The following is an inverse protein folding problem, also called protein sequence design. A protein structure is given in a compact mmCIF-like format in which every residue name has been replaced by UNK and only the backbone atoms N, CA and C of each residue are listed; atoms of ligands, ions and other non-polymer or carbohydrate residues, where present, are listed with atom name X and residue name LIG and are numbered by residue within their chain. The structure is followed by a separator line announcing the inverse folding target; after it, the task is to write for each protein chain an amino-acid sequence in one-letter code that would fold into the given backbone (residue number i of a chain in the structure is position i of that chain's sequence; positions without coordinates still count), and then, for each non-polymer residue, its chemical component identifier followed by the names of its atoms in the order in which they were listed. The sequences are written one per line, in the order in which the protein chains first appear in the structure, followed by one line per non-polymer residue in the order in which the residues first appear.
data_IF_087222402044
#
_entry.id   IF_087222402044
#
_cell.length_a   1.000
_cell.length_b   1.000
_cell.length_c   1.000
_cell.angle_alpha   90.00
_cell.angle_beta   90.00
_cell.angle_gamma   90.00
#
_symmetry.space_group_name_H-M   'P 1'
#
loop_
_entity.id
_entity.type
_entity.pdbx_description
1 polymer ?
#
# COMPACT_ATOMS: atom_id res chain seq x y z
N UNK A 1 5.16 5.74 18.78
CA UNK A 1 5.25 4.33 17.93
C UNK A 1 3.89 4.52 17.99
N UNK A 2 3.23 3.86 18.98
CA UNK A 2 1.61 3.49 19.21
C UNK A 2 0.79 3.99 18.24
N UNK A 3 0.57 5.24 18.46
CA UNK A 3 -0.37 6.47 17.48
C UNK A 3 -0.39 6.25 16.50
N UNK A 4 0.79 6.56 16.09
CA UNK A 4 1.46 6.21 14.44
C UNK A 4 0.49 5.29 13.79
N UNK A 5 1.36 3.82 14.57
CA UNK A 5 0.52 2.58 13.99
C UNK A 5 -0.49 2.29 13.91
N UNK A 6 -1.77 2.64 14.96
CA UNK A 6 -3.09 3.06 15.16
C UNK A 6 -3.56 3.66 14.01
N UNK A 7 -3.23 5.20 13.96
CA UNK A 7 -3.49 5.71 13.00
C UNK A 7 -3.00 5.23 11.45
N UNK A 8 -2.03 4.12 11.07
CA UNK A 8 -2.10 3.85 9.77
C UNK A 8 -3.25 2.59 9.70
N UNK A 9 -3.47 1.66 10.80
CA UNK A 9 -3.99 0.84 11.13
C UNK A 9 -5.67 1.22 10.52
N UNK A 10 -6.05 2.18 11.36
CA UNK A 10 -7.10 2.99 10.87
C UNK A 10 -7.76 3.15 9.67
N UNK A 11 -6.77 3.76 8.84
CA UNK A 11 -6.99 4.32 7.49
C UNK A 11 -6.79 2.95 6.62
N UNK A 12 -6.04 2.33 7.16
CA UNK A 12 -6.39 0.78 6.17
C UNK A 12 -7.18 0.19 6.38
N UNK A 13 -8.39 -0.23 7.62
CA UNK A 13 -9.19 -0.43 7.86
C UNK A 13 -10.22 0.78 6.64
N UNK A 14 -10.41 1.83 6.76
CA UNK A 14 -11.31 2.42 6.24
C UNK A 14 -11.26 2.40 4.69
N UNK A 15 -10.23 2.11 4.53
CA UNK A 15 -9.77 1.75 2.55
C UNK A 15 -10.75 0.30 2.72
N UNK A 16 -9.92 -0.94 3.62
CA UNK A 16 -11.06 -2.32 3.33
C UNK A 16 -12.10 -1.89 3.64
N UNK A 17 -12.79 -1.01 3.96
CA UNK A 17 -14.44 -1.04 4.41
C UNK A 17 -14.61 0.00 2.85
N UNK A 18 -13.75 0.47 2.49
CA UNK A 18 -14.73 1.34 1.10
C UNK A 18 -14.69 0.24 0.15
N UNK A 19 -13.32 -0.50 0.06
CA UNK A 19 -13.29 -1.91 -0.98
C UNK A 19 -14.44 -2.92 -0.83
N UNK A 20 -14.71 -3.28 0.27
CA UNK A 20 -16.01 -3.99 0.58
C UNK A 20 -17.64 -3.24 -0.05
N UNK A 21 -17.60 -1.64 0.87
CA UNK A 21 -18.53 -1.14 0.35
C UNK A 21 -18.56 -1.19 -1.15
N UNK A 22 -17.65 -1.22 -1.76
CA UNK A 22 -17.75 -1.23 -3.51
C UNK A 22 -18.21 -2.17 -3.95
N UNK A 23 -17.78 -3.40 -3.64
CA UNK A 23 -18.02 -4.89 -4.16
C UNK A 23 -19.45 -5.31 -4.07
N UNK A 24 -20.04 -4.60 -2.89
CA UNK A 24 -21.23 -4.66 -2.13
C UNK A 24 -22.37 -3.43 -3.02
N UNK A 25 -21.92 -2.41 -3.53
CA UNK A 25 -22.31 -1.61 -4.34
C UNK A 25 -23.26 -2.66 -5.51
N UNK A 26 -24.46 -2.00 -5.61
CA UNK A 26 -25.18 -2.60 -6.89
C UNK A 26 -24.54 -2.49 -7.91
N UNK A 27 -23.57 -3.45 -8.27
CA UNK A 27 -22.94 -4.08 -9.28
C UNK A 27 -23.86 -3.78 -10.83
N UNK A 28 -25.53 -3.99 -10.67
CA UNK A 28 -26.33 -4.02 -11.53
C UNK A 28 -26.47 -2.54 -12.35
N UNK A 29 -26.05 -1.81 -11.52
CA UNK A 29 -26.11 -0.58 -12.24
C UNK A 29 -24.83 0.04 -13.16
N UNK A 30 -23.38 -0.58 -13.04
CA UNK A 30 -22.38 0.01 -13.16
C UNK A 30 -21.18 -1.40 -14.04
N UNK A 31 -21.94 -2.55 -13.98
CA UNK A 31 -21.29 -4.21 -14.32
C UNK A 31 -20.14 -4.06 -13.55
N UNK A 32 -19.63 -5.36 -13.51
CA UNK A 32 -18.93 -5.88 -12.87
C UNK A 32 -17.24 -4.93 -12.21
N UNK A 33 -16.72 -5.03 -11.78
CA UNK A 33 -15.24 -4.71 -11.52
C UNK A 33 -14.55 -4.19 -13.05
N UNK A 34 -14.13 -5.50 -13.76
CA UNK A 34 -13.49 -5.34 -14.94
C UNK A 34 -14.49 -4.25 -15.81
N UNK A 35 -15.76 -4.26 -15.73
CA UNK A 35 -16.69 -2.88 -16.87
C UNK A 35 -16.30 -1.89 -16.21
N UNK A 36 -16.06 -1.72 -14.82
CA UNK A 36 -15.52 -0.35 -13.93
C UNK A 36 -14.26 0.39 -14.52
N UNK A 37 -13.71 -1.09 -14.36
CA UNK A 37 -11.89 -0.98 -14.55
C UNK A 37 -11.44 -0.81 -15.95
N UNK A 38 -12.69 -1.06 -17.04
CA UNK A 38 -12.56 -0.63 -18.56
C UNK A 38 -12.75 0.30 -18.98
N UNK A 39 -14.04 1.60 -17.85
CA UNK A 39 -14.37 2.36 -18.29
C UNK A 39 -12.96 3.75 -17.48
N UNK A 40 -12.45 3.40 -16.69
CA UNK A 40 -11.24 4.26 -16.02
C UNK A 40 -9.82 4.07 -16.89
N UNK A 41 -10.20 3.38 -17.63
CA UNK A 41 -8.97 3.16 -18.46
C UNK A 41 -9.28 3.95 -20.18
N UNK A 42 -10.65 3.97 -20.49
CA UNK A 42 -10.68 5.29 -21.41
C UNK A 42 -10.93 6.73 -21.31
N UNK A 43 -10.27 6.82 -19.73
CA UNK A 43 -10.59 7.98 -19.45
C UNK A 43 -9.09 8.80 -19.23
N UNK A 44 -8.82 9.87 -19.54
CA UNK A 44 -7.35 10.29 -19.50
C UNK A 44 -6.25 10.47 -17.99
N UNK A 45 -7.40 11.22 -17.17
CA UNK A 45 -6.97 10.91 -15.78
C UNK A 45 -7.27 9.72 -15.18
N UNK A 46 -8.05 8.82 -15.60
CA UNK A 46 -7.80 7.66 -14.59
C UNK A 46 -7.08 6.93 -15.39
N UNK A 47 -6.44 6.63 -16.28
CA UNK A 47 -5.51 6.13 -16.51
C UNK A 47 -4.33 6.67 -16.03
N UNK A 48 -3.97 8.24 -15.94
CA UNK A 48 -2.91 8.86 -15.01
C UNK A 48 -2.90 8.68 -13.55
N UNK A 49 -4.24 8.01 -13.02
CA UNK A 49 -4.41 7.93 -11.44
C UNK A 49 -3.56 6.47 -11.33
N UNK A 50 -4.31 5.52 -12.39
CA UNK A 50 -3.48 4.15 -12.20
C UNK A 50 -2.37 4.19 -12.34
N UNK A 51 -1.51 4.44 -13.08
CA UNK A 51 -0.21 4.99 -13.66
C UNK A 51 0.98 5.61 -12.24
N UNK A 52 -0.27 6.57 -11.56
CA UNK A 52 0.62 7.56 -10.46
C UNK A 52 0.92 6.21 -9.23
N UNK A 53 -0.67 5.46 -8.77
CA UNK A 53 -0.70 4.53 -8.02
C UNK A 53 0.59 2.83 -8.07
N UNK A 54 0.23 2.92 -9.09
CA UNK A 54 1.62 1.31 -9.79
C UNK A 54 3.18 2.05 -9.31
N UNK A 55 3.18 3.19 -9.82
CA UNK A 55 4.42 3.88 -9.62
C UNK A 55 4.66 4.11 -8.71
N UNK A 56 3.93 4.42 -7.62
CA UNK A 56 4.06 4.86 -6.17
C UNK A 56 3.83 2.64 -5.38
N UNK A 57 3.48 2.14 -5.91
CA UNK A 57 4.01 0.98 -5.47
C UNK A 57 5.27 0.21 -5.36
N UNK A 58 5.70 0.67 -6.96
CA UNK A 58 7.01 0.26 -7.38
C UNK A 58 7.69 1.27 -5.97
N UNK A 59 7.66 2.31 -6.05
CA UNK A 59 8.89 3.22 -4.88
C UNK A 59 8.75 2.21 -3.45
N UNK A 60 7.15 2.30 -2.91
CA UNK A 60 7.12 1.29 -1.55
C UNK A 60 8.39 -0.02 -1.67
N UNK A 61 7.88 -0.98 -2.83
CA UNK A 61 8.31 -1.92 -2.85
C UNK A 61 9.76 -1.80 -2.94
N UNK A 62 10.53 -0.73 -3.29
CA UNK A 62 11.93 -0.62 -3.58
C UNK A 62 12.48 0.21 -1.88
N UNK A 63 11.68 0.27 -0.99
CA UNK A 63 12.01 0.45 0.59
C UNK A 63 11.43 -0.65 1.39
N UNK A 64 10.38 -1.76 0.49
CA UNK A 64 10.83 -2.73 1.42
C UNK A 64 11.86 -3.49 0.97
N UNK A 65 12.73 -3.93 -0.07
CA UNK A 65 13.44 -4.47 -0.35
C UNK A 65 15.09 -3.76 0.31
N UNK A 66 14.87 -2.18 0.68
CA UNK A 66 15.67 -1.89 0.98
C UNK A 66 15.55 -2.15 2.47
N UNK A 67 14.65 -2.30 3.32
CA UNK A 67 14.63 -2.67 4.68
C UNK A 67 14.89 -3.31 5.16
N UNK A 68 13.86 -4.97 4.54
CA UNK A 68 14.01 -6.47 4.68
C UNK A 68 15.59 -6.73 4.20
N UNK A 69 16.26 -7.63 5.21
CA UNK A 69 17.63 -8.26 5.27
C UNK A 69 17.87 -9.35 4.76
N UNK A 70 16.22 -9.84 4.19
CA UNK A 70 15.66 -11.44 3.02
C UNK A 70 15.17 -10.98 1.86
N UNK A 71 15.92 -10.74 0.79
CA UNK A 71 15.06 -10.30 -0.52
C UNK A 71 13.96 -11.19 -0.48
N UNK A 72 13.74 -12.53 0.05
CA UNK A 72 12.50 -13.29 -0.10
C UNK A 72 11.56 -12.76 0.77
N UNK A 73 11.68 -12.16 1.78
CA UNK A 73 10.82 -11.88 2.79
C UNK A 73 10.46 -10.13 2.22
N UNK A 74 11.29 -9.69 1.76
CA UNK A 74 11.15 -8.55 0.74
C UNK A 74 9.67 -8.83 -0.45
N UNK A 75 10.17 -9.84 -1.34
CA UNK A 75 9.35 -10.26 -2.28
C UNK A 75 7.76 -10.60 -1.84
N UNK A 76 7.94 -11.64 -0.75
CA UNK A 76 6.74 -11.74 -0.14
C UNK A 76 5.72 -10.11 0.73
N UNK A 77 6.59 -9.41 0.72
CA UNK A 77 5.67 -8.30 0.91
C UNK A 77 5.54 -7.72 -0.34
N UNK A 78 6.50 -7.25 -0.78
CA UNK A 78 6.58 -6.42 -2.11
C UNK A 78 5.32 -6.79 -3.47
N UNK A 79 5.67 -7.99 -3.44
CA UNK A 79 4.70 -8.81 -4.49
C UNK A 79 3.43 -8.88 -4.64
N UNK A 80 2.65 -8.84 -3.50
CA UNK A 80 1.21 -9.18 -3.52
C UNK A 80 0.58 -7.44 -3.20
N UNK A 81 1.30 -6.29 -3.20
CA UNK A 81 1.00 -4.67 -3.18
C UNK A 81 0.14 -4.69 -4.50
N UNK A 82 1.06 -5.35 -5.78
CA UNK A 82 0.43 -4.69 -6.84
C UNK A 82 -1.14 -5.62 -7.49
N UNK A 83 -1.33 -6.36 -6.61
CA UNK A 83 -2.58 -6.66 -6.65
C UNK A 83 -3.70 -6.42 -5.65
N UNK A 84 -3.26 -6.61 -4.17
CA UNK A 84 -4.25 -6.46 -3.16
C UNK A 84 -3.76 -4.90 -3.09
N UNK A 85 -3.04 -4.36 -3.65
CA UNK A 85 -2.89 -2.35 -3.31
C UNK A 85 -2.44 -2.22 -1.76
N UNK A 86 -2.84 -1.10 -1.40
CA UNK A 86 -2.47 0.24 -0.34
C UNK A 86 -2.42 -0.87 1.38
N UNK A 87 -3.36 -1.70 1.11
CA UNK A 87 -4.21 -2.50 2.23
C UNK A 87 -3.11 -3.48 2.84
N UNK A 88 -2.61 -4.23 2.14
CA UNK A 88 -1.06 -5.05 2.30
C UNK A 88 0.01 -4.26 2.54
N UNK A 89 0.24 -3.10 2.33
CA UNK A 89 1.10 -1.95 2.47
C UNK A 89 1.33 -1.03 3.90
N UNK A 90 -0.57 -1.33 3.92
CA UNK A 90 -0.57 -0.42 5.66
C UNK A 90 -0.74 -2.00 6.66
N UNK A 91 -0.83 -2.82 6.60
CA UNK A 91 -0.58 -4.04 7.25
C UNK A 91 1.36 -4.39 7.50
N UNK A 92 1.90 -4.20 6.43
CA UNK A 92 3.48 -4.11 6.67
C UNK A 92 4.03 -2.78 7.33
N UNK A 93 3.30 -1.95 7.04
CA UNK A 93 4.10 -0.34 8.00
C UNK A 93 3.60 -0.95 9.22
N UNK A 94 2.52 -1.44 10.08
CA UNK A 94 1.71 -1.69 11.15
C UNK A 94 2.92 -2.44 11.75
N UNK A 95 3.71 -3.84 10.82
CA UNK A 95 3.94 -4.62 11.42
C UNK A 95 5.58 -4.31 11.27
N UNK A 96 6.10 -3.31 10.66
CA UNK A 96 7.52 -3.17 10.58
C UNK A 96 7.91 -2.14 11.19
N UNK A 97 6.90 -1.07 11.82
CA UNK A 97 7.19 0.29 11.88
C UNK A 97 8.25 0.53 13.20
N UNK A 98 8.02 -0.30 14.32
CA UNK A 98 9.27 0.15 15.21
C UNK A 98 10.29 -0.56 14.78
N UNK A 99 11.10 -1.35 14.06
CA UNK A 99 11.90 -1.49 13.38
C UNK A 99 12.35 -0.65 12.79
N UNK A 100 11.54 -0.20 11.85
CA UNK A 100 12.09 1.15 10.81
C UNK A 100 12.71 2.53 11.89
N UNK A 101 11.46 2.54 13.10
CA UNK A 101 11.67 3.74 14.09
C UNK A 101 13.33 3.51 14.52
N UNK A 102 13.53 2.65 15.03
CA UNK A 102 14.50 2.18 15.84
C UNK A 102 15.92 2.42 14.98
N UNK A 103 15.82 2.14 13.26
CA UNK A 103 17.10 2.41 12.56
C UNK A 103 16.88 3.88 12.32
N UNK A 104 15.81 4.48 12.36
CA UNK A 104 16.10 6.16 11.62
C UNK A 104 16.65 6.56 13.05
N UNK A 105 16.10 6.35 14.07
CA UNK A 105 16.42 6.64 15.40
C UNK A 105 17.95 7.06 15.69
N UNK A 106 18.84 5.97 14.93
CA UNK A 106 20.20 5.93 15.07
C UNK A 106 20.97 6.87 14.88
N UNK A 107 21.60 7.95 15.65
CA UNK A 107 22.48 9.31 15.05
C UNK A 107 23.27 8.30 13.98
N UNK A 108 23.54 8.99 12.69
CA UNK A 108 24.09 8.86 12.35
C UNK A 108 25.65 9.46 11.97
N UNK A 109 25.92 10.30 13.02
CA UNK A 109 27.58 11.08 13.24
C UNK A 109 28.07 10.66 14.34
N UNK A 110 29.73 10.46 14.25
CA UNK A 110 30.22 9.77 15.07
C UNK A 110 30.22 10.64 16.14
N UNK A 111 29.64 10.44 17.61
CA UNK A 111 29.91 10.91 18.48
C UNK A 111 31.42 11.03 19.02
N UNK A 112 32.01 12.18 18.70
CA UNK A 112 32.71 12.59 19.03
C UNK A 112 33.46 12.43 20.89
#
# INVERSE_FOLDING_TARGET
MNVVRAGIGIVGLALLGLVIWAFAAKQELHGTFFDQFAVVTTLPWGVVALVDLYIGFLFFAVIVFLTERSWIVAALWAAPIFIIGNIWAALWLVIRLPHLAKQLSKPDWPTS
#
